data_IF_670749929715
#
_entry.id   IF_670749929715
#
_cell.length_a   1.000
_cell.length_b   1.000
_cell.length_c   1.000
_cell.angle_alpha   90.00
_cell.angle_beta   90.00
_cell.angle_gamma   90.00
#
_symmetry.space_group_name_H-M   'P 1'
#
loop_
_entity.id
_entity.type
_entity.pdbx_description
1 polymer ?
#
# COMPACT_ATOMS: atom_id res chain seq x y z
N UNK A 1 -3.59 -19.39 30.32
CA UNK A 1 -3.02 -18.56 30.95
C UNK A 1 -1.84 -18.39 29.77
N UNK A 2 -2.22 -16.65 29.13
CA UNK A 2 -0.92 -16.25 28.17
C UNK A 2 -0.10 -15.13 28.39
N UNK A 3 1.58 -15.13 28.49
CA UNK A 3 2.33 -14.85 28.69
C UNK A 3 3.21 -14.20 27.39
N UNK A 4 2.91 -12.80 27.29
CA UNK A 4 3.72 -12.11 26.46
C UNK A 4 5.36 -12.65 26.65
N UNK A 5 6.25 -12.66 25.40
CA UNK A 5 6.97 -13.12 25.20
C UNK A 5 7.73 -11.77 25.30
N UNK A 6 8.97 -11.39 25.65
CA UNK A 6 10.49 -10.46 25.66
C UNK A 6 10.70 -9.61 24.41
N UNK A 7 11.07 -10.95 23.69
CA UNK A 7 11.25 -10.31 21.93
C UNK A 7 10.29 -11.37 20.90
N UNK A 8 9.76 -11.09 20.25
CA UNK A 8 9.45 -11.80 19.09
C UNK A 8 10.31 -11.78 17.41
N UNK A 9 10.29 -12.36 16.44
CA UNK A 9 10.20 -11.99 15.22
C UNK A 9 9.13 -10.93 14.69
N UNK A 10 9.32 -10.44 14.07
CA UNK A 10 8.75 -9.27 13.50
C UNK A 10 8.54 -8.56 11.70
N UNK A 11 7.19 -9.48 11.39
CA UNK A 11 7.41 -8.95 10.13
C UNK A 11 7.25 -7.16 10.18
N UNK A 12 7.30 -6.50 9.46
CA UNK A 12 6.57 -5.56 9.33
C UNK A 12 6.52 -4.84 7.80
N UNK A 13 5.40 -4.36 7.26
CA UNK A 13 5.16 -4.63 6.14
C UNK A 13 4.65 -2.87 5.85
N UNK A 14 5.49 -2.02 5.57
CA UNK A 14 5.01 -0.51 4.70
C UNK A 14 4.13 -0.67 3.97
N UNK A 15 2.74 -0.02 4.07
CA UNK A 15 1.57 0.45 3.21
C UNK A 15 1.79 1.47 2.55
N UNK A 16 2.31 2.23 1.68
CA UNK A 16 2.67 3.35 1.72
C UNK A 16 1.56 3.99 0.72
N UNK A 17 0.94 4.81 0.74
CA UNK A 17 0.07 6.11 0.03
C UNK A 17 1.06 6.77 -0.86
N UNK A 18 0.79 6.18 -2.35
CA UNK A 18 2.27 7.48 -3.27
C UNK A 18 1.49 8.28 -3.86
N UNK A 19 -0.42 8.54 -3.60
CA UNK A 19 -0.63 9.95 -4.00
C UNK A 19 0.11 11.47 -4.17
N UNK A 20 0.10 12.33 -5.25
CA UNK A 20 0.14 13.42 -4.78
C UNK A 20 0.73 13.96 -3.78
N UNK A 21 -0.26 13.98 -2.89
CA UNK A 21 -0.04 15.08 -1.26
C UNK A 21 0.90 14.28 -0.30
N UNK A 22 1.34 12.92 -0.74
CA UNK A 22 2.52 12.47 -0.06
C UNK A 22 3.65 13.06 -0.78
N UNK A 23 4.13 13.39 -1.58
CA UNK A 23 5.18 14.08 -2.44
C UNK A 23 6.23 14.15 -0.97
N UNK A 24 5.90 15.24 -0.51
CA UNK A 24 7.17 15.91 0.56
C UNK A 24 7.27 14.63 1.56
N UNK A 25 6.63 13.64 2.02
CA UNK A 25 6.59 12.62 2.77
C UNK A 25 7.14 11.49 2.38
N UNK A 26 7.25 10.98 1.01
CA UNK A 26 7.95 10.07 0.53
C UNK A 26 9.42 10.14 0.31
N UNK A 27 9.91 11.43 0.24
CA UNK A 27 11.28 11.79 0.60
C UNK A 27 11.72 11.33 1.64
N UNK A 28 10.72 11.74 2.92
CA UNK A 28 11.47 11.34 4.46
C UNK A 28 11.21 10.18 4.70
N UNK A 29 10.57 9.46 3.62
CA UNK A 29 10.50 7.93 3.89
C UNK A 29 11.97 7.49 3.55
N UNK A 30 12.69 7.41 3.12
CA UNK A 30 14.38 6.55 2.88
C UNK A 30 14.66 6.91 4.36
N UNK A 31 15.05 7.92 5.23
CA UNK A 31 15.42 8.03 6.19
C UNK A 31 14.70 7.78 7.66
N UNK A 32 13.42 8.09 7.37
CA UNK A 32 12.59 7.45 8.44
C UNK A 32 12.52 5.85 8.22
N UNK A 33 12.70 5.42 7.39
CA UNK A 33 11.93 4.21 7.64
C UNK A 33 13.57 3.27 7.33
N UNK A 34 14.42 3.69 7.31
CA UNK A 34 15.76 3.31 7.70
C UNK A 34 16.08 3.67 9.26
N UNK A 35 16.13 4.53 10.04
CA UNK A 35 16.60 4.59 11.17
C UNK A 35 15.19 3.70 12.12
N UNK A 36 14.21 3.66 11.90
CA UNK A 36 12.88 2.92 12.51
C UNK A 36 13.32 1.60 12.28
N UNK A 37 13.56 1.09 11.34
CA UNK A 37 14.82 -0.58 11.06
C UNK A 37 15.80 -0.62 11.77
N UNK A 38 16.65 0.19 12.30
CA UNK A 38 17.40 0.09 13.00
C UNK A 38 17.63 -0.22 14.38
N UNK A 39 15.98 0.73 14.69
CA UNK A 39 15.67 0.62 16.13
C UNK A 39 14.57 -0.79 16.51
N UNK A 40 14.05 -1.20 15.59
CA UNK A 40 13.33 -2.51 15.26
C UNK A 40 13.93 -3.83 15.50
N UNK A 41 15.37 -3.60 14.90
CA UNK A 41 16.87 -4.78 14.83
C UNK A 41 16.65 -5.07 16.47
N UNK A 42 17.11 -3.68 17.28
CA UNK A 42 17.21 -3.69 18.79
C UNK A 42 16.45 -4.26 20.00
N UNK A 43 15.01 -4.59 19.40
CA UNK A 43 13.96 -5.09 20.25
C UNK A 43 13.59 -6.24 19.74
N UNK A 44 13.41 -6.22 18.75
CA UNK A 44 13.50 -7.73 17.81
C UNK A 44 14.42 -8.77 18.08
N UNK A 45 13.91 -10.51 17.34
CA UNK A 45 15.32 -10.87 17.66
C UNK A 45 15.36 -11.52 15.95
N UNK A 46 14.42 -11.09 15.33
CA UNK A 46 14.28 -10.93 13.56
C UNK A 46 13.47 -10.85 13.04
N UNK A 47 14.04 -9.34 12.02
CA UNK A 47 13.36 -8.52 11.65
C UNK A 47 13.04 -8.53 10.19
N UNK A 48 11.75 -8.49 9.51
CA UNK A 48 11.73 -8.73 8.30
C UNK A 48 10.82 -7.20 7.64
N UNK A 49 11.43 -6.76 6.78
CA UNK A 49 10.87 -5.99 6.15
C UNK A 49 10.49 -5.50 5.09
N UNK A 50 8.98 -5.64 4.55
CA UNK A 50 8.11 -5.49 3.23
C UNK A 50 7.70 -3.95 2.64
N UNK A 51 7.22 -4.13 1.50
CA UNK A 51 6.86 -2.39 0.69
C UNK A 51 6.13 -3.11 -0.06
N UNK A 52 4.85 -2.15 -0.17
CA UNK A 52 3.96 -1.95 -1.22
C UNK A 52 3.10 -0.65 -1.42
N UNK A 53 2.92 -0.13 -2.40
CA UNK A 53 2.21 1.30 -2.64
C UNK A 53 0.43 1.17 -2.89
N UNK A 54 0.18 2.30 -2.90
CA UNK A 54 -1.24 2.60 -3.15
C UNK A 54 -1.64 3.58 -3.59
N UNK A 55 -2.82 4.03 -4.42
CA UNK A 55 -3.22 5.66 -4.56
C UNK A 55 -4.95 5.51 -4.81
N UNK A 56 -4.88 4.86 -5.54
CA UNK A 56 -6.77 4.41 -5.79
C UNK A 56 -7.12 3.84 -6.91
N UNK A 57 -8.55 3.61 -7.17
CA UNK A 57 -8.85 2.91 -8.21
C UNK A 57 -8.80 3.84 -8.99
N UNK A 58 -8.43 3.26 -10.71
CA UNK A 58 -8.44 3.64 -11.65
C UNK A 58 -9.31 3.88 -12.82
N UNK A 59 -10.15 4.58 -12.13
CA UNK A 59 -11.54 4.61 -12.74
C UNK A 59 -12.10 5.86 -12.28
N UNK A 60 -12.91 6.43 -13.66
CA UNK A 60 -13.88 8.05 -13.23
C UNK A 60 -15.10 7.62 -12.12
N UNK A 61 -15.04 8.63 -10.84
CA UNK A 61 -14.34 9.87 -11.30
C UNK A 61 -13.23 10.11 -10.50
N UNK A 62 -12.57 8.97 -9.67
CA UNK A 62 -10.80 9.13 -8.39
C UNK A 62 -10.16 9.50 -9.95
N UNK A 63 -10.00 9.64 -11.30
CA UNK A 63 -8.95 9.53 -11.81
C UNK A 63 -9.02 10.40 -13.04
N UNK A 64 -8.54 11.10 -13.79
CA UNK A 64 -8.46 11.74 -15.11
C UNK A 64 -8.71 10.64 -16.41
N UNK A 65 -9.48 10.49 -16.73
CA UNK A 65 -9.55 9.45 -18.06
C UNK A 65 -9.38 10.07 -19.49
N UNK A 66 -8.86 11.56 -19.47
CA UNK A 66 -7.80 11.79 -20.66
C UNK A 66 -7.12 11.64 -21.08
N UNK A 67 -7.26 11.16 -22.49
CA UNK A 67 -5.91 10.70 -22.94
C UNK A 67 -4.62 10.74 -22.57
N UNK A 68 -4.24 12.29 -22.25
CA UNK A 68 -2.99 12.95 -22.05
C UNK A 68 -2.82 12.94 -20.62
N UNK A 69 -3.62 12.58 -19.55
CA UNK A 69 -3.12 12.32 -18.22
C UNK A 69 -3.49 11.15 -17.49
N UNK A 70 -4.23 10.18 -18.21
CA UNK A 70 -4.48 8.51 -17.86
C UNK A 70 -2.92 8.14 -17.42
N UNK A 71 -1.96 8.20 -18.15
CA UNK A 71 -0.92 7.53 -17.42
C UNK A 71 0.17 8.53 -16.80
N UNK A 72 -0.52 9.76 -16.29
CA UNK A 72 0.35 10.46 -15.47
C UNK A 72 -0.54 11.78 -15.27
N UNK A 73 -1.29 11.54 -14.15
CA UNK A 73 -2.12 12.33 -13.59
C UNK A 73 -1.43 13.62 -12.94
N UNK A 74 -0.18 14.18 -12.96
CA UNK A 74 0.00 15.02 -12.90
C UNK A 74 1.09 15.66 -14.06
N UNK A 75 0.46 15.62 -15.24
CA UNK A 75 0.91 16.19 -16.41
C UNK A 75 0.67 17.65 -15.97
N UNK A 76 -0.31 18.32 -15.29
CA UNK A 76 -0.68 19.68 -15.41
C UNK A 76 0.35 20.27 -14.81
N UNK A 77 0.65 19.65 -14.17
CA UNK A 77 1.93 19.86 -13.03
C UNK A 77 3.66 19.92 -13.33
N UNK A 78 3.76 19.39 -14.75
CA UNK A 78 5.15 19.18 -15.18
C UNK A 78 5.94 17.82 -14.43
N UNK A 79 5.44 17.52 -13.82
CA UNK A 79 5.93 16.25 -12.63
C UNK A 79 5.70 14.84 -13.40
N UNK A 80 6.91 14.02 -13.39
CA UNK A 80 7.02 13.00 -14.00
C UNK A 80 6.35 12.09 -12.86
N UNK A 81 4.76 11.47 -12.76
CA UNK A 81 4.27 10.96 -11.57
C UNK A 81 4.37 9.08 -12.77
N UNK A 82 4.21 8.54 -12.04
CA UNK A 82 3.77 6.90 -12.10
C UNK A 82 2.48 6.89 -12.76
N UNK A 83 1.72 6.40 -13.27
CA UNK A 83 0.72 5.89 -14.01
C UNK A 83 -0.49 5.29 -12.23
N UNK A 84 -1.72 5.66 -12.11
CA UNK A 84 -2.29 5.67 -10.90
C UNK A 84 -2.27 3.75 -10.87
N UNK A 85 -2.38 3.71 -9.71
CA UNK A 85 -3.06 1.89 -9.56
C UNK A 85 -3.68 1.87 -7.93
N UNK A 86 -4.78 0.48 -8.23
CA UNK A 86 -5.03 0.36 -6.52
C UNK A 86 -3.68 -0.13 -5.51
N UNK A 87 -3.41 -1.45 -5.77
CA UNK A 87 -2.08 -1.56 -4.89
C UNK A 87 -1.63 -2.25 -5.60
N UNK A 88 0.43 -2.00 -5.50
CA UNK A 88 0.68 -2.76 -6.13
C UNK A 88 1.84 -3.56 -4.70
N UNK A 89 2.06 -4.15 -4.71
CA UNK A 89 3.37 -5.46 -3.73
C UNK A 89 4.31 -4.97 -4.95
N UNK A 90 5.54 -4.62 -3.96
CA UNK A 90 6.72 -3.88 -4.55
C UNK A 90 7.74 -4.60 -4.08
N UNK A 91 7.99 -5.16 -2.83
CA UNK A 91 8.98 -6.23 -1.80
C UNK A 91 8.50 -7.13 -0.93
N UNK A 92 8.81 -8.13 -0.91
CA UNK A 92 8.24 -9.51 -0.17
C UNK A 92 9.17 -9.12 0.93
N UNK A 93 8.47 -9.46 2.18
CA UNK A 93 9.08 -9.77 3.46
C UNK A 93 10.39 -10.50 3.30
N UNK A 94 11.70 -9.43 3.62
CA UNK A 94 12.97 -9.93 3.58
C UNK A 94 13.75 -9.53 4.40
N UNK A 95 14.83 -10.16 4.96
CA UNK A 95 15.86 -9.46 6.09
C UNK A 95 16.61 -8.76 5.57
N UNK A 96 16.69 -8.48 4.34
CA UNK A 96 18.25 -7.40 3.42
C UNK A 96 17.18 -6.06 3.39
N UNK A 97 18.04 -5.24 4.08
CA UNK A 97 17.55 -4.13 4.21
C UNK A 97 17.84 -3.03 3.31
N UNK A 98 19.10 -3.62 2.45
CA UNK A 98 19.30 -2.76 1.23
C UNK A 98 18.42 -2.97 -0.12
N UNK A 99 17.80 -4.19 0.00
CA UNK A 99 16.48 -4.47 -1.31
C UNK A 99 15.63 -3.38 -0.91
N UNK A 100 14.91 -3.52 0.94
CA UNK A 100 14.21 -2.23 1.34
C UNK A 100 14.53 -1.11 1.19
N UNK A 101 15.70 -0.61 0.98
CA UNK A 101 16.37 0.56 1.01
C UNK A 101 16.24 1.15 -0.57
N UNK A 102 16.78 -0.21 -1.15
CA UNK A 102 16.41 0.25 -2.59
C UNK A 102 15.36 0.39 -3.16
N UNK A 103 14.32 -0.13 -3.13
CA UNK A 103 12.48 -0.16 -3.57
C UNK A 103 12.12 1.53 -3.09
N UNK A 104 12.48 1.72 -1.66
CA UNK A 104 11.76 3.39 -1.50
C UNK A 104 12.40 4.36 -2.20
N UNK A 105 13.48 3.88 -2.32
CA UNK A 105 14.70 5.22 -2.89
C UNK A 105 14.27 5.46 -4.35
N UNK A 106 13.46 4.20 -5.02
CA UNK A 106 13.47 3.94 -6.30
C UNK A 106 11.51 4.03 -6.66
N UNK A 107 10.65 4.41 -5.28
CA UNK A 107 9.30 4.89 -5.56
C UNK A 107 9.09 6.16 -6.04
N UNK A 108 8.24 6.33 -6.91
CA UNK A 108 7.86 7.41 -8.04
C UNK A 108 6.59 7.72 -7.32
N UNK A 109 6.07 9.25 -7.05
CA UNK A 109 4.98 9.50 -6.74
C UNK A 109 4.11 9.22 -7.83
N UNK A 110 2.83 8.98 -7.52
CA UNK A 110 1.84 8.96 -8.68
C UNK A 110 0.37 10.12 -8.12
N UNK A 111 -0.79 9.91 -8.56
CA UNK A 111 -1.88 10.69 -8.62
C UNK A 111 -3.52 10.69 -8.89
N UNK A 112 -4.45 11.57 -7.93
CA UNK A 112 -5.53 11.08 -8.83
C UNK A 112 -6.47 12.32 -8.53
N UNK A 113 -7.29 12.13 -8.39
CA UNK A 113 -8.29 13.56 -8.86
C UNK A 113 -9.18 14.11 -6.93
N UNK A 114 -9.48 13.11 -6.48
CA UNK A 114 -10.06 13.08 -5.54
C UNK A 114 -9.18 13.28 -4.13
N UNK A 115 -9.89 13.17 -2.93
CA UNK A 115 -9.04 13.65 -1.51
C UNK A 115 -9.01 12.39 -1.08
N UNK A 116 -9.90 11.65 -0.73
CA UNK A 116 -9.79 10.07 -0.54
C UNK A 116 -9.40 9.07 -1.18
N UNK A 117 -8.55 8.15 -0.25
CA UNK A 117 -7.38 7.27 -1.06
C UNK A 117 -7.73 5.60 -1.01
N UNK A 118 -7.38 4.57 -2.10
CA UNK A 118 -7.75 3.41 -1.80
C UNK A 118 -6.99 2.61 -0.35
N UNK A 119 -6.85 3.32 0.48
CA UNK A 119 -6.40 2.58 1.18
C UNK A 119 -6.98 0.91 1.76
N UNK A 120 -7.84 1.19 2.11
CA UNK A 120 -8.44 0.26 2.64
C UNK A 120 -8.24 -1.35 1.66
N UNK A 121 -8.49 -0.89 0.32
CA UNK A 121 -8.44 -1.55 -0.59
C UNK A 121 -7.19 -2.78 -0.69
N UNK A 122 -5.81 -1.68 -0.57
CA UNK A 122 -4.42 -1.81 -0.23
C UNK A 122 -4.28 -3.21 0.68
N UNK A 123 -5.11 -2.48 2.32
CA UNK A 123 -4.88 -3.13 3.66
C UNK A 123 -5.05 -4.72 3.04
N UNK A 124 -6.50 -4.78 3.03
CA UNK A 124 -6.84 -6.17 2.46
C UNK A 124 -6.41 -7.36 1.63
N UNK A 125 -5.68 -6.62 0.73
CA UNK A 125 -4.69 -7.27 -0.22
C UNK A 125 -3.37 -7.66 0.24
N UNK A 126 -2.65 -6.56 1.23
CA UNK A 126 -1.56 -7.12 1.72
C UNK A 126 -1.77 -7.74 3.27
N UNK A 127 -3.10 -7.79 3.89
CA UNK A 127 -3.29 -9.01 4.71
C UNK A 127 -3.63 -10.67 4.53
N UNK A 128 -4.32 -10.59 3.12
CA UNK A 128 -4.80 -11.83 3.03
C UNK A 128 -3.72 -12.22 1.67
N UNK A 129 -3.34 -12.04 1.11
CA UNK A 129 -2.06 -12.50 0.29
C UNK A 129 -0.73 -12.54 0.87
N UNK A 130 -0.99 -13.75 2.08
CA UNK A 130 0.00 -14.09 2.31
C UNK A 130 0.83 -15.00 2.11
N UNK A 131 0.91 -15.79 1.16
CA UNK A 131 2.59 -16.15 -0.10
C UNK A 131 2.54 -15.13 -0.70
N UNK A 132 1.93 -14.28 -1.19
CA UNK A 132 2.99 -12.92 -1.68
C UNK A 132 3.33 -12.32 -1.26
N UNK A 133 3.06 -11.72 -0.13
CA UNK A 133 3.84 -10.66 1.00
C UNK A 133 4.85 -11.32 1.79
N UNK A 134 4.33 -12.79 2.23
CA UNK A 134 5.84 -13.94 2.98
C UNK A 134 5.02 -14.08 4.62
N UNK A 135 4.20 -13.40 4.65
CA UNK A 135 3.84 -13.72 6.33
C UNK A 135 4.32 -14.73 7.09
N UNK A 136 5.12 -14.84 7.86
CA UNK A 136 5.61 -15.73 8.95
C UNK A 136 4.47 -16.39 10.17
N UNK A 137 4.37 -17.68 10.21
CA UNK A 137 3.50 -18.32 11.17
C UNK A 137 3.55 -17.47 12.57
N UNK A 138 5.23 -17.68 12.88
CA UNK A 138 5.59 -17.14 14.06
C UNK A 138 6.66 -15.82 14.79
N UNK A 139 5.85 -15.53 13.83
CA UNK A 139 6.24 -13.47 13.56
C UNK A 139 4.98 -13.24 14.15
N UNK A 140 5.10 -12.04 14.73
CA UNK A 140 3.97 -10.36 15.22
C UNK A 140 4.29 -9.74 13.86
N UNK A 141 3.12 -10.02 13.22
CA UNK A 141 2.52 -9.17 11.76
C UNK A 141 2.42 -7.88 11.80
N UNK A 142 2.93 -7.33 11.38
CA UNK A 142 2.83 -4.97 11.39
C UNK A 142 2.57 -4.83 10.64
N UNK A 143 1.36 -4.33 9.84
CA UNK A 143 1.29 -3.96 8.98
C UNK A 143 1.20 -2.33 9.06
N UNK A 144 2.24 -1.33 8.61
CA UNK A 144 1.88 0.15 8.78
C UNK A 144 1.81 0.30 7.77
N UNK A 145 0.76 1.24 7.86
CA UNK A 145 -0.01 2.42 6.68
C UNK A 145 0.26 3.69 6.65
N UNK A 146 0.94 4.56 5.80
CA UNK A 146 1.52 5.80 5.85
C UNK A 146 0.82 6.47 4.91
N UNK A 147 -0.17 7.16 5.12
CA UNK A 147 -1.32 8.36 4.47
C UNK A 147 -1.23 9.13 4.78
N UNK A 148 -1.33 10.86 4.26
CA UNK A 148 -1.90 11.94 5.31
C UNK A 148 -3.41 12.08 4.89
N UNK A 149 -4.29 11.54 4.30
CA UNK A 149 -5.71 11.85 4.32
C UNK A 149 -6.60 10.69 4.52
N UNK A 150 -8.17 10.55 4.24
CA UNK A 150 -8.75 9.80 4.84
C UNK A 150 -9.20 8.73 3.32
N UNK A 151 -9.21 7.43 3.81
CA UNK A 151 -9.55 6.09 3.34
C UNK A 151 -10.94 6.26 2.39
N UNK A 152 -11.60 5.99 0.79
CA UNK A 152 -12.63 5.63 0.56
C UNK A 152 -13.31 3.97 1.64
N UNK A 153 -14.31 4.11 1.49
CA UNK A 153 -15.24 3.39 2.04
C UNK A 153 -16.08 2.61 1.13
N UNK A 154 -16.68 1.29 1.45
CA UNK A 154 -17.64 0.71 0.55
C UNK A 154 -18.84 0.87 0.01
N UNK A 155 -19.64 1.68 -0.44
CA UNK A 155 -20.17 2.37 -1.01
C UNK A 155 -19.48 3.76 -1.67
N UNK A 156 -18.73 4.11 -1.85
CA UNK A 156 -18.31 4.89 -2.82
C UNK A 156 -17.81 4.87 -4.15
N UNK A 157 -17.89 3.42 -4.41
CA UNK A 157 -17.02 2.92 -5.60
C UNK A 157 -18.45 3.17 -6.15
N UNK A 158 -19.77 3.26 -5.71
CA UNK A 158 -21.16 3.14 -6.60
C UNK A 158 -21.01 4.47 -7.32
N UNK A 159 -20.09 5.62 -6.99
CA UNK A 159 -20.13 6.44 -8.18
C UNK A 159 -19.54 6.35 -9.46
N UNK A 160 -18.25 5.21 -9.38
CA UNK A 160 -17.55 4.46 -10.28
C UNK A 160 -18.31 3.62 -11.03
N UNK A 161 -19.82 3.75 -10.69
CA UNK A 161 -20.30 2.26 -11.59
C UNK A 161 -20.33 0.65 -10.70
N UNK A 162 -19.04 0.57 -9.65
CA UNK A 162 -18.74 -0.71 -9.17
C UNK A 162 -20.08 -0.86 -8.15
N UNK A 163 -19.98 -1.96 -8.19
CA UNK A 163 -21.78 -2.09 -7.10
C UNK A 163 -21.57 -3.96 -7.06
N UNK A 164 -20.40 -4.40 -7.29
CA UNK A 164 -19.64 -6.06 -7.41
C UNK A 164 -19.01 -5.82 -5.41
N UNK A 165 -19.83 -6.16 -4.40
CA UNK A 165 -19.22 -6.16 -3.22
C UNK A 165 -17.54 -7.07 -3.07
N UNK A 166 -16.95 -6.38 -2.52
CA UNK A 166 -15.34 -7.25 -2.41
C UNK A 166 -15.25 -8.50 -1.48
N UNK A 167 -14.75 -9.59 -2.10
CA UNK A 167 -15.08 -10.99 -1.54
C UNK A 167 -14.33 -11.16 -0.18
N UNK A 168 -13.62 -10.40 -0.38
CA UNK A 168 -12.37 -11.17 0.97
C UNK A 168 -11.21 -11.90 0.65
N UNK A 169 -11.09 -11.84 -0.68
CA UNK A 169 -9.85 -13.17 -1.52
C UNK A 169 -8.44 -11.67 -1.85
N UNK A 170 -7.85 -12.75 -2.05
CA UNK A 170 -6.48 -12.69 -2.64
C UNK A 170 -6.54 -12.52 -3.92
N UNK A 171 -6.06 -10.93 -4.57
CA UNK A 171 -6.30 -10.92 -6.16
C UNK A 171 -5.05 -10.34 -6.18
N UNK A 172 -3.68 -10.68 -6.44
CA UNK A 172 -2.76 -10.58 -7.02
C UNK A 172 -2.10 -11.55 -8.33
N UNK A 173 -1.57 -10.51 -9.13
CA UNK A 173 -1.32 -11.17 -10.24
C UNK A 173 0.05 -10.00 -10.85
N UNK A 174 1.23 -10.57 -11.12
CA UNK A 174 2.32 -10.23 -11.14
C UNK A 174 2.43 -9.04 -9.70
N UNK A 175 1.97 -9.35 -8.93
CA UNK A 175 2.39 -8.22 -7.71
C UNK A 175 1.24 -6.96 -7.89
N UNK A 176 0.39 -7.22 -8.68
CA UNK A 176 -0.46 -5.93 -8.92
C UNK A 176 -2.19 -6.84 -8.47
N UNK A 177 -2.69 -5.78 -8.06
CA UNK A 177 -4.20 -6.03 -7.41
C UNK A 177 -4.80 -5.84 -8.43
N UNK A 178 -5.70 -6.81 -9.44
CA UNK A 178 -6.47 -6.94 -10.55
C UNK A 178 -7.72 -6.95 -10.50
N UNK A 179 -8.61 -6.76 -9.67
CA UNK A 179 -9.61 -6.58 -8.95
C UNK A 179 -10.09 -4.94 -8.65
N UNK A 180 -9.03 -3.94 -8.62
CA UNK A 180 -9.31 -2.84 -7.98
C UNK A 180 -10.25 -2.04 -8.39
N UNK A 181 -10.69 -2.19 -9.52
CA UNK A 181 -11.77 -1.64 -10.96
C UNK A 181 -12.98 -2.22 -11.21
N UNK A 182 -13.31 -3.63 -10.47
CA UNK A 182 -14.52 -4.47 -10.72
C UNK A 182 -14.79 -5.43 -8.98
N UNK A 183 -14.33 -4.63 -8.20
CA UNK A 183 -14.92 -4.95 -6.95
C UNK A 183 -14.72 -3.41 -5.80
N UNK A 184 -15.85 -3.00 -5.27
CA UNK A 184 -15.85 -2.27 -4.34
C UNK A 184 -14.47 -2.12 -3.12
N UNK A 185 -14.73 -0.81 -2.48
CA UNK A 185 -13.73 -1.36 -1.55
C UNK A 185 -13.99 -2.01 -0.25
N UNK A 186 -13.64 -2.66 0.86
CA UNK A 186 -13.88 -3.13 1.58
C UNK A 186 -14.44 -2.86 2.60
N UNK A 187 -15.55 -3.33 3.55
CA UNK A 187 -16.43 -2.72 4.35
C UNK A 187 -15.31 -2.81 5.74
N UNK A 188 -15.65 -1.94 6.74
CA UNK A 188 -14.84 -1.81 8.05
C UNK A 188 -15.39 -3.46 8.72
N UNK A 189 -16.10 -3.93 8.66
CA UNK A 189 -16.53 -5.32 9.08
C UNK A 189 -15.66 -6.34 8.33
N UNK A 190 -15.41 -6.22 6.96
CA UNK A 190 -14.98 -7.10 6.45
C UNK A 190 -12.98 -7.27 6.61
N UNK A 191 -12.72 -6.17 6.86
CA UNK A 191 -11.28 -5.57 7.35
C UNK A 191 -10.76 -6.27 8.63
#
# INVERSE_FOLDING_TARGET
KVRPLEKYPVDLYYLVDVSASMHRHIERLNSVGFELSQKMENISIDLQLGFGSYVDKTVSPYISIHPKRIHNQCSDYELDCMPPHGFIHVLSLTDKISEFRSVINKQKISGNIDTPEGGFDAMLQAVVCQSHIGWRKEAKRLLLMMTDQTSHLALDSKLAGIVIPNDGKCHLKENVYIKANSMEYPSLGQL
#
